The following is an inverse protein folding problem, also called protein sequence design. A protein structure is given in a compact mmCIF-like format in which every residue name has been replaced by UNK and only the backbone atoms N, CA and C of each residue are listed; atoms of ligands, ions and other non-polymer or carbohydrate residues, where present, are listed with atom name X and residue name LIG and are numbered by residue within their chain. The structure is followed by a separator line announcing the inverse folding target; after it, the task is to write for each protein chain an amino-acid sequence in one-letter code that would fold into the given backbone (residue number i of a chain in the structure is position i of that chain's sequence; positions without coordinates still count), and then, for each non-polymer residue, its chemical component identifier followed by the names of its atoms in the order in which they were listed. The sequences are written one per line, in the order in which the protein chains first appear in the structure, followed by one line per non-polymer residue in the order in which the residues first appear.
data_IF_775639240381
#
_entry.id   IF_775639240381
#
_cell.length_a   1.000
_cell.length_b   1.000
_cell.length_c   1.000
_cell.angle_alpha   90.00
_cell.angle_beta   90.00
_cell.angle_gamma   90.00
#
_symmetry.space_group_name_H-M   'P 1'
#
loop_
_entity.id
_entity.type
_entity.pdbx_description
1 polymer ?
#
# COMPACT_ATOMS: atom_id res chain seq x y z
N UNK A 1 -7.04 -36.43 -0.66
CA UNK A 1 -6.33 -35.35 -1.15
C UNK A 1 -6.92 -34.11 0.05
N UNK A 2 -6.44 -34.03 1.53
CA UNK A 2 -6.79 -33.10 2.42
C UNK A 2 -6.75 -31.48 1.83
N UNK A 3 -7.74 -30.80 1.70
CA UNK A 3 -7.41 -29.46 1.15
C UNK A 3 -6.84 -28.65 2.58
N UNK A 4 -5.34 -28.21 1.95
CA UNK A 4 -4.99 -27.40 2.83
C UNK A 4 -5.91 -26.24 2.85
N UNK A 5 -6.58 -25.86 3.99
CA UNK A 5 -7.06 -24.60 4.77
C UNK A 5 -5.87 -23.63 4.56
N UNK A 6 -5.47 -22.43 3.03
CA UNK A 6 -4.87 -21.31 3.65
C UNK A 6 -5.24 -20.75 4.17
N UNK A 7 -4.57 -20.21 5.35
CA UNK A 7 -5.11 -19.07 6.25
C UNK A 7 -5.04 -17.95 5.19
N UNK A 8 -6.19 -17.43 6.12
CA UNK A 8 -5.91 -15.70 4.83
C UNK A 8 -5.09 -15.59 5.79
N UNK A 9 -3.62 -14.88 4.57
CA UNK A 9 -2.69 -14.19 4.89
C UNK A 9 -3.43 -12.74 4.96
N UNK A 10 -2.92 -11.87 6.09
CA UNK A 10 -3.10 -10.41 6.76
C UNK A 10 -2.79 -9.47 5.52
N UNK A 11 -3.81 -8.77 5.59
CA UNK A 11 -3.74 -8.19 4.09
C UNK A 11 -2.90 -6.75 4.11
N UNK A 12 -2.99 -6.15 5.31
CA UNK A 12 -1.55 -5.49 6.07
C UNK A 12 -0.14 -5.48 5.54
N UNK A 13 -0.28 -6.83 6.44
CA UNK A 13 1.29 -7.37 6.55
C UNK A 13 1.88 -8.19 4.89
N UNK A 14 0.78 -8.39 3.69
CA UNK A 14 1.04 -8.97 2.76
C UNK A 14 1.64 -7.43 2.02
N UNK A 15 0.82 -6.66 1.82
CA UNK A 15 0.89 -4.97 1.19
C UNK A 15 1.96 -4.36 2.15
N UNK A 16 2.49 -4.48 3.30
CA UNK A 16 3.81 -4.10 3.69
C UNK A 16 5.07 -5.16 3.45
N UNK A 17 5.12 -5.97 3.09
CA UNK A 17 5.79 -7.19 2.55
C UNK A 17 6.07 -6.93 1.11
N UNK A 18 5.11 -6.33 0.30
CA UNK A 18 5.34 -6.36 -1.33
C UNK A 18 6.35 -4.85 -1.13
N UNK A 19 5.19 -3.74 -0.90
CA UNK A 19 6.07 -2.55 -0.68
C UNK A 19 7.34 -2.37 -0.02
N UNK A 20 8.30 -3.37 0.95
CA UNK A 20 9.45 -3.31 1.43
C UNK A 20 10.78 -4.00 -0.04
N UNK A 21 9.77 -5.40 -0.84
CA UNK A 21 10.39 -5.73 -1.94
C UNK A 21 10.45 -4.68 -2.93
N UNK A 22 9.83 -3.58 -2.98
CA UNK A 22 10.03 -2.90 -4.29
C UNK A 22 10.16 -1.91 -3.97
N UNK A 23 11.00 -1.56 -2.77
CA UNK A 23 12.35 -0.36 -2.06
C UNK A 23 10.85 1.07 -1.49
N UNK A 24 9.94 0.90 -1.28
CA UNK A 24 9.02 1.64 -0.62
C UNK A 24 9.64 1.93 1.16
N UNK A 25 9.70 3.35 1.45
CA UNK A 25 9.66 3.41 3.00
C UNK A 25 8.33 2.82 3.42
N UNK A 26 8.26 2.78 4.77
CA UNK A 26 7.37 2.27 5.36
C UNK A 26 7.47 3.28 6.97
N UNK A 27 6.36 4.36 6.95
CA UNK A 27 6.23 5.00 8.16
C UNK A 27 4.92 4.84 9.21
N UNK A 28 5.11 3.98 10.30
CA UNK A 28 4.11 4.04 10.96
C UNK A 28 3.29 5.23 11.04
N UNK A 29 2.01 5.98 11.49
CA UNK A 29 1.30 6.34 11.55
C UNK A 29 0.48 6.79 12.99
N UNK A 30 1.38 8.01 13.62
CA UNK A 30 0.87 7.90 15.46
C UNK A 30 0.96 6.25 15.74
N UNK A 31 2.22 5.69 15.73
CA UNK A 31 2.29 4.31 16.25
C UNK A 31 1.61 3.05 15.93
N UNK A 32 0.43 3.28 15.46
CA UNK A 32 -0.73 2.92 15.17
C UNK A 32 0.44 1.37 13.93
N UNK A 33 -0.15 0.05 14.15
CA UNK A 33 0.08 -1.17 13.35
C UNK A 33 -0.94 -0.60 11.86
N UNK A 34 -2.56 -0.44 12.16
CA UNK A 34 -3.36 -0.31 11.17
C UNK A 34 -3.42 0.92 10.20
N UNK A 35 -2.27 2.13 10.22
CA UNK A 35 -2.32 3.05 9.48
C UNK A 35 -0.82 3.47 9.42
N UNK A 36 -0.38 3.21 8.36
CA UNK A 36 1.36 3.86 7.86
C UNK A 36 0.96 4.25 6.24
N UNK A 37 2.49 4.75 6.05
CA UNK A 37 2.84 5.71 4.88
C UNK A 37 3.75 4.79 4.21
N UNK A 38 3.36 4.46 2.89
CA UNK A 38 4.37 3.67 2.00
C UNK A 38 4.95 4.98 0.78
N UNK A 39 6.20 5.22 0.61
CA UNK A 39 6.55 6.07 -0.40
C UNK A 39 8.03 5.79 -0.50
N UNK A 40 8.23 6.29 -1.80
CA UNK A 40 10.10 6.03 -2.19
C UNK A 40 10.64 7.74 -2.22
N UNK A 41 9.69 8.22 -2.78
CA UNK A 41 9.61 9.85 -2.08
C UNK A 41 8.49 10.45 -2.53
N UNK A 42 7.86 11.70 -1.50
CA UNK A 42 6.96 12.51 -1.76
C UNK A 42 6.17 13.01 -2.48
N UNK A 43 6.02 12.45 -3.34
CA UNK A 43 5.19 12.50 -4.96
C UNK A 43 4.22 12.14 -5.27
N UNK A 44 3.36 12.32 -6.21
CA UNK A 44 1.82 11.52 -6.91
C UNK A 44 2.58 10.03 -7.18
N UNK A 45 1.74 9.16 -7.22
CA UNK A 45 2.11 7.93 -7.91
C UNK A 45 2.63 6.80 -6.62
N UNK A 46 3.92 7.39 -6.18
CA UNK A 46 4.95 6.85 -5.18
C UNK A 46 5.39 7.21 -3.87
N UNK A 47 3.64 7.61 -3.74
CA UNK A 47 3.12 8.14 -1.94
C UNK A 47 1.97 7.57 -1.89
N UNK A 48 1.34 6.68 -0.39
CA UNK A 48 0.65 6.08 -0.24
C UNK A 48 0.61 5.78 1.09
N UNK A 49 -1.14 6.62 1.31
CA UNK A 49 -1.10 5.80 2.85
C UNK A 49 -2.25 4.97 3.35
N UNK A 50 -2.21 3.63 3.85
CA UNK A 50 -2.98 2.99 4.08
C UNK A 50 -2.85 3.13 5.41
N UNK A 51 -4.78 2.96 5.39
CA UNK A 51 -5.42 3.00 7.07
C UNK A 51 -6.94 1.97 7.15
N UNK A 52 -6.88 1.56 8.22
CA UNK A 52 -7.67 0.39 8.82
C UNK A 52 -8.86 0.91 9.46
N UNK A 53 -9.49 1.53 9.04
CA UNK A 53 -10.51 2.36 10.17
C UNK A 53 -11.59 1.66 10.54
N UNK A 54 -11.63 0.60 9.81
CA UNK A 54 -13.25 -0.17 9.53
C UNK A 54 -12.96 -1.46 8.85
N UNK A 55 -13.95 -2.75 9.07
CA UNK A 55 -13.64 -4.03 8.16
C UNK A 55 -13.12 -3.55 6.47
N UNK A 56 -12.84 -2.78 6.37
CA UNK A 56 -11.65 -2.74 5.15
C UNK A 56 -11.15 -1.45 5.19
N UNK A 57 -9.90 -2.03 4.26
CA UNK A 57 -8.44 -1.10 4.15
C UNK A 57 -8.83 0.02 3.54
N UNK A 58 -8.65 1.44 3.46
CA UNK A 58 -8.56 2.84 3.05
C UNK A 58 -7.05 2.60 2.32
N UNK A 59 -7.00 2.77 1.19
CA UNK A 59 -5.46 4.00 0.56
C UNK A 59 -5.82 5.22 -0.21
N UNK A 60 -4.53 5.85 0.56
CA UNK A 60 -4.79 7.54 -0.40
C UNK A 60 -3.77 7.64 -0.98
N UNK A 61 -3.73 8.57 -1.55
CA UNK A 61 -2.50 8.95 -2.60
C UNK A 61 -2.31 10.27 -1.72
N UNK A 62 -0.93 10.38 -2.04
CA UNK A 62 -0.43 11.99 -1.69
C UNK A 62 -0.74 13.28 -2.85
N UNK A 63 -1.05 14.09 -2.44
CA UNK A 63 -1.36 14.89 -3.19
C UNK A 63 -0.78 16.21 -2.86
N UNK A 64 0.43 16.91 -4.21
CA UNK A 64 1.67 17.61 -4.16
C UNK A 64 1.04 18.89 -3.75
N UNK A 65 0.37 19.33 -4.57
CA UNK A 65 -0.68 20.32 -4.42
C UNK A 65 -0.70 21.01 -3.12
N UNK A 66 -1.39 20.02 -2.28
CA UNK A 66 -1.49 20.43 -0.61
C UNK A 66 -0.81 19.80 0.26
N UNK A 67 0.45 19.19 -0.46
CA UNK A 67 0.91 17.96 0.46
C UNK A 67 0.47 17.54 1.55
N UNK A 68 -0.33 16.55 1.24
CA UNK A 68 -1.34 16.00 2.45
C UNK A 68 -1.71 14.60 1.76
N UNK A 69 -2.22 13.95 2.34
CA UNK A 69 -2.71 12.58 1.52
C UNK A 69 -4.14 12.89 1.50
N UNK A 70 -4.93 12.81 -0.06
CA UNK A 70 -6.13 13.59 -0.36
C UNK A 70 -7.53 12.28 0.05
N UNK A 71 -8.38 11.96 -0.67
CA UNK A 71 -9.60 11.45 -0.52
C UNK A 71 -8.92 9.61 -0.70
N UNK A 72 -9.74 9.12 0.15
CA UNK A 72 -9.30 7.21 -0.12
C UNK A 72 -9.92 7.01 -1.73
N UNK A 73 -8.77 6.61 -2.85
CA UNK A 73 -8.70 6.50 -4.21
C UNK A 73 -9.43 4.41 -4.26
N UNK A 74 -8.82 3.83 -3.42
CA UNK A 74 -8.96 2.33 -3.29
C UNK A 74 -9.70 1.83 -1.78
N UNK A 75 -10.33 1.11 -1.98
CA UNK A 75 -11.30 0.19 -1.01
C UNK A 75 -10.45 -1.11 -1.05
N UNK A 76 -9.97 -1.89 -0.39
CA UNK A 76 -9.29 -3.35 -0.30
C UNK A 76 -10.19 -3.94 0.91
N UNK A 77 -10.75 -4.99 0.05
CA UNK A 77 -11.87 -5.73 0.67
C UNK A 77 -11.48 -7.29 0.77
N UNK A 78 -10.73 -7.42 0.36
CA UNK A 78 -10.59 -9.09 -0.69
C UNK A 78 -9.19 -9.02 -0.90
N UNK A 79 -8.73 -10.37 -0.57
CA UNK A 79 -7.36 -10.77 -1.08
C UNK A 79 -6.88 -10.31 -2.57
N UNK A 80 -7.69 -10.42 -3.31
CA UNK A 80 -8.21 -10.18 -4.82
C UNK A 80 -7.66 -8.82 -4.86
N UNK A 81 -8.47 -7.43 -4.33
CA UNK A 81 -8.16 -6.07 -4.26
C UNK A 81 -6.48 -5.80 -3.71
N UNK A 82 -6.16 -6.48 -2.55
CA UNK A 82 -4.64 -6.13 -1.96
C UNK A 82 -4.07 -6.98 -2.77
N UNK A 83 -4.02 -7.97 -3.81
CA UNK A 83 -2.89 -8.69 -4.90
C UNK A 83 -2.87 -7.09 -6.10
N UNK A 84 -4.34 -6.46 -6.57
CA UNK A 84 -4.53 -5.40 -7.05
C UNK A 84 -3.75 -4.51 -7.00
N UNK A 85 -3.84 -3.95 -5.91
CA UNK A 85 -2.90 -3.44 -5.18
C UNK A 85 -1.39 -3.13 -5.19
N UNK A 86 -0.64 -4.33 -4.75
CA UNK A 86 0.01 -5.05 -4.58
C UNK A 86 0.94 -4.77 -6.15
N UNK A 87 0.05 -5.19 -6.87
CA UNK A 87 0.29 -4.61 -8.54
C UNK A 87 0.95 -3.26 -9.09
N UNK A 88 -0.05 -2.29 -8.28
CA UNK A 88 0.15 -0.75 -8.38
C UNK A 88 1.21 -0.58 -7.65
N UNK A 89 1.54 -1.11 -6.44
CA UNK A 89 3.11 -0.52 -5.80
C UNK A 89 4.34 -0.98 -6.55
N UNK A 90 3.96 -2.54 -7.11
CA UNK A 90 5.23 -3.14 -8.74
C UNK A 90 5.24 -2.29 -9.35
N UNK A 91 4.18 -1.76 -10.39
CA UNK A 91 4.27 -0.63 -11.19
C UNK A 91 4.40 0.68 -10.61
N UNK A 92 4.18 1.26 -9.65
CA UNK A 92 4.47 2.53 -9.19
C UNK A 92 6.20 2.58 -9.28
N UNK A 93 7.25 1.34 -8.71
CA UNK A 93 8.15 1.06 -8.22
C UNK A 93 8.70 0.89 -9.37
N UNK A 94 8.17 0.17 -10.42
CA UNK A 94 8.82 -0.27 -11.57
C UNK A 94 8.89 0.78 -13.04
N UNK A 95 7.96 1.75 -12.83
CA UNK A 95 7.64 2.35 -14.15
C UNK A 95 7.96 3.89 -14.06
N UNK A 96 8.03 4.07 -12.96
CA UNK A 96 7.84 5.50 -12.45
C UNK A 96 9.33 6.18 -12.79
N UNK A 97 9.34 7.75 -13.00
CA UNK A 97 10.21 8.56 -14.18
C UNK A 97 11.64 8.34 -13.07
N UNK A 98 12.58 8.31 -13.39
CA UNK A 98 13.82 8.55 -12.69
C UNK A 98 14.53 7.13 -11.99
N UNK A 99 13.75 6.42 -12.51
CA UNK A 99 14.13 4.70 -11.64
C UNK A 99 15.79 4.67 -11.99
N UNK A 100 16.28 4.43 -11.51
CA UNK A 100 18.06 3.60 -11.49
C UNK A 100 17.61 2.12 -11.92
N UNK A 101 18.26 1.30 -12.79
CA UNK A 101 18.31 0.25 -13.26
C UNK A 101 19.44 -0.33 -12.24
#
# INVERSE_FOLDING_TARGET
MARVAVQPVNLLDMIKYVAKEQGFKISDVNGSSSKFDLYINRHHSVAFRVSQPSDYIQVHQWEDNTSEYGRAVYSIRSHSDAIQFCNILIASAGIRAKRKQ
#
